data_IF_282460512343
#
_entry.id   IF_282460512343
#
_cell.length_a   1.000
_cell.length_b   1.000
_cell.length_c   1.000
_cell.angle_alpha   90.00
_cell.angle_beta   90.00
_cell.angle_gamma   90.00
#
_symmetry.space_group_name_H-M   'P 1'
#
loop_
_entity.id
_entity.type
_entity.pdbx_description
1 polymer ?
#
# COMPACT_ATOMS: atom_id res chain seq x y z
N UNK A 1 5.92 -4.49 -11.37
CA UNK A 1 5.87 -3.97 -12.83
C UNK A 1 7.19 -3.33 -13.26
N UNK A 2 7.54 -2.34 -14.14
CA UNK A 2 8.59 -1.48 -14.20
C UNK A 2 8.26 -0.34 -13.52
N UNK A 3 7.36 0.45 -13.91
CA UNK A 3 7.03 1.47 -13.12
C UNK A 3 6.81 0.99 -11.20
N UNK A 4 6.75 0.16 -11.08
CA UNK A 4 6.54 -0.37 -9.60
C UNK A 4 8.01 -0.20 -9.15
N UNK A 5 8.82 -0.78 -9.13
CA UNK A 5 10.47 -0.51 -9.13
C UNK A 5 11.58 0.77 -9.31
N UNK A 6 10.77 1.23 -10.40
CA UNK A 6 11.57 2.70 -11.02
C UNK A 6 10.77 3.68 -9.30
N UNK A 7 9.66 3.59 -9.07
CA UNK A 7 9.37 4.75 -8.54
C UNK A 7 9.13 4.23 -6.29
N UNK A 8 9.11 2.72 -6.56
CA UNK A 8 8.85 2.15 -4.94
C UNK A 8 7.38 2.27 -4.87
N UNK A 9 6.55 2.73 -5.59
CA UNK A 9 4.78 2.35 -5.76
C UNK A 9 4.30 2.29 -7.12
N UNK A 10 2.93 1.85 -7.72
CA UNK A 10 2.26 1.65 -8.40
C UNK A 10 1.87 3.57 -9.08
N UNK A 11 2.28 4.50 -9.78
CA UNK A 11 2.34 5.89 -9.94
C UNK A 11 0.80 6.09 -10.39
N UNK A 12 -0.85 7.20 -9.73
CA UNK A 12 -1.51 7.24 -10.19
C UNK A 12 -2.35 7.52 -11.97
N UNK A 13 -1.11 8.72 -11.94
CA UNK A 13 -1.24 8.69 -13.35
C UNK A 13 -0.99 7.80 -14.39
N UNK A 14 -0.63 6.49 -14.39
CA UNK A 14 -0.24 5.61 -14.93
C UNK A 14 -1.73 4.61 -14.68
N UNK A 15 -1.83 4.02 -13.32
CA UNK A 15 -2.75 3.48 -13.05
C UNK A 15 -3.57 3.87 -12.12
N UNK A 16 -4.71 3.72 -11.87
CA UNK A 16 -6.11 4.34 -11.28
C UNK A 16 -6.43 3.70 -9.72
N UNK A 17 -5.86 2.61 -9.82
CA UNK A 17 -6.20 1.43 -8.58
C UNK A 17 -4.91 1.28 -8.11
N UNK A 18 -3.80 2.84 -8.11
CA UNK A 18 -2.59 2.12 -7.67
C UNK A 18 -2.16 2.22 -6.33
N UNK A 19 -2.59 2.68 -5.69
CA UNK A 19 -2.84 2.65 -4.44
C UNK A 19 -3.05 0.73 -3.36
N UNK A 20 -4.35 0.32 -4.30
CA UNK A 20 -4.46 -1.11 -3.64
C UNK A 20 -3.33 -2.23 -4.66
N UNK A 21 -2.87 -1.60 -5.67
CA UNK A 21 -2.29 -2.33 -6.16
C UNK A 21 -0.67 -2.67 -5.73
N UNK A 22 0.32 -1.21 -5.31
CA UNK A 22 1.21 -0.87 -4.06
C UNK A 22 0.99 -2.19 -3.43
N UNK A 23 -0.02 -1.99 -2.26
CA UNK A 23 0.20 -2.20 -1.06
C UNK A 23 0.41 -4.07 -1.43
N UNK A 24 -0.91 -4.54 -2.12
CA UNK A 24 -0.67 -6.25 -2.60
C UNK A 24 0.46 -6.38 -2.91
N UNK A 25 1.31 -5.55 -3.97
CA UNK A 25 2.53 -6.14 -4.39
C UNK A 25 3.35 -6.31 -3.26
N UNK A 26 3.27 -5.17 -2.22
CA UNK A 26 4.13 -5.26 -1.43
C UNK A 26 4.09 -6.44 -0.59
N UNK A 27 3.03 -7.00 -0.09
CA UNK A 27 2.54 -8.32 0.63
C UNK A 27 2.91 -9.67 -0.17
N UNK A 28 3.22 -9.45 -1.71
CA UNK A 28 3.60 -10.34 -2.37
C UNK A 28 5.06 -10.46 -2.50
N UNK A 29 5.64 -9.43 -2.21
CA UNK A 29 7.42 -9.02 -1.98
C UNK A 29 8.03 -10.00 -0.59
N UNK A 30 6.99 -9.86 0.61
CA UNK A 30 7.18 -10.65 1.41
C UNK A 30 6.51 -11.66 1.36
N UNK A 31 5.89 -12.03 0.68
CA UNK A 31 5.70 -14.03 0.59
C UNK A 31 6.89 -14.57 -0.12
N UNK A 32 7.50 -13.60 -1.50
CA UNK A 32 8.50 -13.93 -2.50
C UNK A 32 9.58 -14.11 -1.22
N UNK A 33 10.28 -13.21 -0.62
CA UNK A 33 11.14 -13.07 0.48
C UNK A 33 11.06 -14.01 1.47
N UNK A 34 9.99 -15.10 1.95
CA UNK A 34 10.15 -15.70 2.77
C UNK A 34 10.13 -16.80 2.08
N UNK A 35 9.92 -17.37 1.34
CA UNK A 35 10.32 -18.07 0.54
C UNK A 35 11.42 -18.57 -0.16
N UNK A 36 12.24 -17.46 -0.50
CA UNK A 36 13.79 -17.13 -0.81
C UNK A 36 14.27 -17.96 -0.15
N UNK A 37 14.37 -17.08 1.50
CA UNK A 37 14.63 -17.29 2.37
C UNK A 37 14.93 -18.93 2.74
N UNK A 38 13.80 -19.36 3.09
CA UNK A 38 13.20 -21.07 3.37
C UNK A 38 14.40 -21.64 2.33
N UNK A 39 14.24 -21.21 1.30
CA UNK A 39 15.53 -21.85 0.12
C UNK A 39 16.87 -21.92 0.53
N UNK A 40 17.28 -21.09 1.23
CA UNK A 40 18.87 -20.57 1.25
C UNK A 40 18.88 -19.03 0.36
N UNK A 41 17.81 -18.97 -0.36
CA UNK A 41 18.90 -17.73 -1.07
C UNK A 41 18.28 -15.68 -0.28
N UNK A 42 19.10 -16.19 0.76
CA UNK A 42 19.36 -15.26 2.12
C UNK A 42 19.28 -13.54 1.60
N UNK A 43 20.67 -13.53 0.47
CA UNK A 43 21.24 -12.16 -0.28
C UNK A 43 20.02 -12.39 -1.14
N UNK A 44 19.37 -12.65 -1.89
CA UNK A 44 18.36 -12.84 -3.07
C UNK A 44 17.46 -12.04 -1.47
N UNK A 45 16.80 -12.55 -1.14
CA UNK A 45 15.73 -11.98 -0.20
C UNK A 45 15.69 -10.85 0.33
N UNK A 46 16.71 -10.36 0.72
CA UNK A 46 16.73 -9.00 0.78
C UNK A 46 16.27 -7.97 0.13
N UNK A 47 16.13 -7.77 -1.34
CA UNK A 47 15.62 -6.70 -1.96
C UNK A 47 14.43 -6.91 -2.09
N UNK A 48 13.44 -8.57 -2.18
CA UNK A 48 12.25 -8.33 -1.59
C UNK A 48 11.63 -7.72 -0.38
N UNK A 49 12.86 -8.24 0.70
CA UNK A 49 11.92 -7.90 1.59
C UNK A 49 11.92 -5.82 2.04
N UNK A 50 12.92 -5.28 1.60
CA UNK A 50 13.23 -4.34 1.49
C UNK A 50 11.74 -3.60 0.67
N UNK A 51 11.50 -4.24 -0.87
CA UNK A 51 10.12 -3.73 -1.65
C UNK A 51 9.03 -4.16 -0.73
N UNK A 52 8.92 -4.92 0.08
CA UNK A 52 7.72 -5.41 1.10
C UNK A 52 7.56 -4.22 2.28
N UNK A 53 8.53 -3.07 2.31
CA UNK A 53 8.68 -1.92 2.88
C UNK A 53 7.56 -0.50 2.30
N UNK A 54 7.51 -1.16 0.50
CA UNK A 54 7.11 -0.02 -0.34
C UNK A 54 5.29 0.29 -0.24
N UNK A 55 5.01 -0.52 0.57
CA UNK A 55 3.12 0.57 0.85
C UNK A 55 3.60 1.59 1.82
N UNK A 56 4.88 1.76 2.32
CA UNK A 56 4.81 3.40 2.91
C UNK A 56 5.15 4.71 2.17
N UNK A 57 5.34 4.43 0.57
CA UNK A 57 5.18 5.40 0.07
C UNK A 57 3.93 5.65 -0.66
N UNK A 58 2.95 5.02 -0.36
CA UNK A 58 1.56 5.20 -0.70
C UNK A 58 0.41 5.36 0.59
N UNK A 59 1.05 5.49 1.78
CA UNK A 59 0.64 6.06 3.39
C UNK A 59 0.53 7.73 3.26
N UNK A 60 -1.05 7.95 3.44
CA UNK A 60 -0.80 9.65 3.24
C UNK A 60 -0.75 9.74 5.12
N UNK A 61 0.00 10.43 5.58
CA UNK A 61 -0.18 10.77 6.93
C UNK A 61 -0.81 11.58 7.26
N UNK A 62 -1.56 12.62 6.72
CA UNK A 62 -2.77 13.91 7.23
C UNK A 62 -3.87 13.21 6.88
N UNK A 63 -4.39 11.82 6.48
CA UNK A 63 -5.39 11.18 6.69
C UNK A 63 -5.59 9.99 7.00
N UNK A 64 -4.45 9.50 7.22
CA UNK A 64 -4.48 7.86 7.83
C UNK A 64 -4.71 6.42 6.97
N UNK A 65 -4.49 6.90 5.46
CA UNK A 65 -4.85 6.26 4.56
C UNK A 65 -4.20 5.76 3.53
N UNK A 66 -4.18 4.53 3.05
CA UNK A 66 -3.56 4.44 1.48
C UNK A 66 -4.70 5.21 0.38
N UNK A 67 -3.47 6.04 -0.18
CA UNK A 67 -3.97 6.73 -0.91
C UNK A 67 -3.23 6.85 -2.54
N UNK A 68 -3.98 6.86 -3.55
CA UNK A 68 -2.82 6.90 -5.01
C UNK A 68 -2.16 7.91 -4.79
N UNK A 69 -1.03 7.56 -5.38
CA UNK A 69 0.40 8.64 -5.43
C UNK A 69 0.50 9.30 -7.04
N UNK A 70 0.36 10.03 -7.16
CA UNK A 70 1.00 10.53 -8.81
C UNK A 70 2.73 10.65 -8.96
N UNK A 71 3.28 10.48 -10.30
CA UNK A 71 4.88 10.61 -10.01
C UNK A 71 5.25 11.51 -9.67
N UNK A 72 4.59 13.01 -9.64
CA UNK A 72 4.73 14.37 -8.84
C UNK A 72 4.99 14.06 -7.53
N UNK A 73 4.50 13.06 -6.91
CA UNK A 73 4.18 13.33 -5.69
C UNK A 73 3.05 13.76 -4.50
N UNK A 74 2.42 14.08 -5.54
CA UNK A 74 0.79 14.53 -5.14
C UNK A 74 -0.11 13.39 -4.76
N UNK A 75 -0.54 12.94 -3.43
CA UNK A 75 -1.76 12.05 -3.29
C UNK A 75 -3.29 12.95 -3.57
N UNK A 76 -4.00 11.79 -4.11
CA UNK A 76 -4.95 11.90 -4.63
C UNK A 76 -6.02 10.71 -3.43
N UNK A 77 -6.32 11.50 -2.09
CA UNK A 77 -7.13 10.72 -1.11
C UNK A 77 -8.88 11.12 -1.83
N UNK A 78 -9.56 10.15 -0.81
CA UNK A 78 -10.74 10.78 -0.77
C UNK A 78 -10.68 12.32 -0.44
N UNK A 79 -11.78 12.98 -0.98
CA UNK A 79 -11.76 14.64 -0.33
C UNK A 79 -12.74 14.56 0.33
N UNK A 80 -14.21 13.83 0.77
CA UNK A 80 -14.83 14.00 2.25
C UNK A 80 -15.11 12.67 2.33
N UNK A 81 -16.21 12.66 2.97
CA UNK A 81 -16.66 11.28 4.29
C UNK A 81 -17.26 10.33 3.10
N UNK A 82 -18.63 10.73 2.27
CA UNK A 82 -18.98 9.63 1.41
C UNK A 82 -17.96 8.88 0.28
N UNK A 83 -16.61 9.97 -0.07
CA UNK A 83 -15.92 9.29 -1.32
C UNK A 83 -14.97 8.11 -0.64
N UNK A 84 -14.58 8.52 1.12
CA UNK A 84 -13.96 7.21 1.59
C UNK A 84 -14.89 6.05 1.80
N UNK A 85 -16.20 6.01 1.90
CA UNK A 85 -17.05 5.04 1.83
C UNK A 85 -17.99 4.71 0.41
N UNK A 86 -17.05 4.82 -0.68
CA UNK A 86 -17.72 4.19 -1.67
C UNK A 86 -17.42 3.27 -2.40
N UNK A 87 -18.14 2.16 -2.26
CA UNK A 87 -17.26 0.93 -3.34
C UNK A 87 -17.03 0.84 -4.55
N UNK A 88 -17.48 2.06 -4.86
CA UNK A 88 -16.88 2.48 -6.61
C UNK A 88 -15.95 3.06 -6.41
N UNK A 89 -15.59 3.79 -5.91
CA UNK A 89 -14.38 4.91 -5.93
C UNK A 89 -13.18 4.02 -7.21
N UNK A 90 -13.02 4.89 -8.17
CA UNK A 90 -12.18 4.37 -9.04
C UNK A 90 -10.61 4.07 -8.81
N UNK A 91 -10.67 5.11 -7.46
CA UNK A 91 -9.02 4.36 -7.20
C UNK A 91 -8.94 3.60 -6.39
N UNK A 92 -9.96 2.27 -5.93
CA UNK A 92 -9.75 1.15 -5.43
C UNK A 92 -10.48 0.32 -6.20
N UNK A 93 -9.96 -1.43 -6.08
CA UNK A 93 -10.77 -2.43 -6.15
C UNK A 93 -11.62 -2.82 -6.24
N UNK A 94 -12.45 -2.62 -6.79
CA UNK A 94 -14.14 -3.06 -6.03
C UNK A 94 -14.39 -3.04 -4.40
N UNK A 95 -13.90 -1.58 -4.01
CA UNK A 95 -14.00 -1.67 -2.31
C UNK A 95 -13.67 -0.08 -2.57
N UNK A 96 -13.40 0.82 -0.90
CA UNK A 96 -13.18 1.67 -0.70
C UNK A 96 -12.09 1.88 0.02
N UNK A 97 -11.71 3.42 0.50
CA UNK A 97 -10.62 3.87 0.88
C UNK A 97 -10.20 2.69 2.39
N UNK A 98 -11.42 2.30 3.26
CA UNK A 98 -11.45 1.67 3.97
C UNK A 98 -11.18 0.42 4.53
N UNK A 99 -12.05 -0.65 3.33
CA UNK A 99 -11.55 -1.67 2.84
C UNK A 99 -10.35 -1.53 2.91
N UNK A 100 -9.58 -0.90 2.25
CA UNK A 100 -7.62 -0.85 2.03
C UNK A 100 -7.10 -0.63 3.13
N UNK A 101 -7.86 0.05 4.05
CA UNK A 101 -6.97 0.84 5.33
C UNK A 101 -6.15 0.09 5.89
N UNK A 102 -6.24 -1.29 6.06
CA UNK A 102 -5.73 -2.43 6.65
C UNK A 102 -5.24 -3.60 5.95
N UNK A 103 -4.81 -3.13 4.84
CA UNK A 103 -4.18 -4.52 3.82
C UNK A 103 -2.88 -4.29 4.00
N UNK A 104 -1.95 -4.62 4.74
CA UNK A 104 -0.60 -4.48 5.32
C UNK A 104 0.06 -5.82 6.05
N UNK A 105 -0.68 -7.15 5.96
CA UNK A 105 -0.99 -7.81 6.97
C UNK A 105 0.28 -8.59 7.48
N UNK A 106 1.76 -8.72 6.24
CA UNK A 106 2.88 -8.78 6.91
C UNK A 106 3.54 -7.62 7.89
N UNK A 107 3.03 -6.71 8.00
CA UNK A 107 3.40 -5.79 9.38
C UNK A 107 2.64 -5.58 10.30
N UNK A 108 3.12 -5.16 11.24
CA UNK A 108 2.64 -4.54 12.43
C UNK A 108 2.61 -2.96 11.98
N UNK A 109 1.11 -2.43 11.62
CA UNK A 109 0.42 -1.34 11.34
C UNK A 109 0.23 -0.44 12.47
N UNK A 110 0.50 -0.45 14.14
CA UNK A 110 0.36 0.32 14.76
C UNK A 110 0.99 1.21 14.83
N UNK A 111 2.14 1.65 14.24
CA UNK A 111 2.92 2.26 14.11
C UNK A 111 2.28 3.52 13.15
N UNK A 112 1.43 3.60 12.60
CA UNK A 112 0.75 4.16 11.48
C UNK A 112 -0.25 5.00 11.96
N UNK A 113 -1.08 4.26 13.17
CA UNK A 113 -2.24 4.46 13.80
C UNK A 113 -1.43 5.34 14.85
N UNK A 114 -1.67 6.78 15.22
CA UNK A 114 -1.42 7.73 16.22
C UNK A 114 -1.90 7.04 17.35
N UNK A 115 -3.41 6.73 17.45
CA UNK A 115 -4.44 6.36 18.58
C UNK A 115 -4.83 5.03 18.25
N UNK A 116 -4.37 4.04 19.68
CA UNK A 116 -4.86 2.64 19.89
C UNK A 116 -6.40 2.94 19.54
N UNK A 117 -6.99 4.00 19.80
CA UNK A 117 -8.38 3.66 19.82
C UNK A 117 -8.70 3.91 18.09
N UNK A 118 -8.16 4.30 17.20
CA UNK A 118 -8.63 4.58 15.91
C UNK A 118 -8.54 3.29 14.67
N UNK A 119 -7.96 2.05 16.18
CA UNK A 119 -7.90 0.70 15.56
C UNK A 119 -8.71 -0.02 15.82
N UNK A 120 -9.75 0.48 16.69
CA UNK A 120 -10.92 -0.31 17.30
C UNK A 120 -12.30 -0.06 16.39
N UNK A 121 -12.81 -1.15 15.66
CA UNK A 121 -14.01 -0.65 14.37
C UNK A 121 -15.09 -1.24 15.50
#
# INVERSE_FOLDING_TARGET
>A
PATYIQYKYVPYDMEKTSAPLTISYAYDDWAIANVMNAAGLVDEAKEYYERATWFEHVFDNKTNFFCPKDKAGNFHCPSNELEFLDPFDKRYIEGDAWHYRFFVPHKDLLKYHVNSKDYVI
#
